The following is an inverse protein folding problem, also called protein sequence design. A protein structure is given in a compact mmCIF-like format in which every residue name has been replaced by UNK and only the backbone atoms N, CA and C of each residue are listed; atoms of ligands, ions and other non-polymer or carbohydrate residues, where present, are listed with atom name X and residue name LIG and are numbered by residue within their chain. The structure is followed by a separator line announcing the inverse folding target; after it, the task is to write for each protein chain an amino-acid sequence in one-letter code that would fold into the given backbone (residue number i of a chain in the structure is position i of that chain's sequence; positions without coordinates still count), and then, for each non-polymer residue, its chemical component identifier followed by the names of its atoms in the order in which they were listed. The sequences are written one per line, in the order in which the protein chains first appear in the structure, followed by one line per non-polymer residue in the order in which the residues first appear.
data_IF_159431247397
#
_entry.id   IF_159431247397
#
_cell.length_a   1.000
_cell.length_b   1.000
_cell.length_c   1.000
_cell.angle_alpha   90.00
_cell.angle_beta   90.00
_cell.angle_gamma   90.00
#
_symmetry.space_group_name_H-M   'P 1'
#
loop_
_entity.id
_entity.type
_entity.pdbx_description
1 polymer ?
#
# COMPACT_ATOMS: atom_id res chain seq x y z
N UNK A 1 27.15 29.18 13.35
CA UNK A 1 26.78 27.70 13.97
C UNK A 1 25.42 28.22 12.33
N UNK A 2 26.47 27.65 11.30
CA UNK A 2 25.42 27.23 10.22
C UNK A 2 24.20 26.30 10.70
N UNK A 3 22.90 27.11 10.64
CA UNK A 3 21.03 26.11 10.76
C UNK A 3 22.14 24.89 9.81
N UNK A 4 21.56 23.71 10.34
CA UNK A 4 21.36 22.44 9.25
C UNK A 4 20.21 22.80 8.65
N UNK A 5 19.87 22.44 7.79
CA UNK A 5 18.06 21.87 7.44
C UNK A 5 17.65 21.26 8.21
N UNK A 6 16.57 21.01 8.86
CA UNK A 6 15.79 20.13 9.36
C UNK A 6 15.50 19.03 8.60
N UNK A 7 16.05 17.82 8.73
CA UNK A 7 15.96 16.74 7.73
C UNK A 7 14.67 16.39 7.62
N UNK A 8 14.99 15.90 6.07
CA UNK A 8 13.08 15.64 5.15
C UNK A 8 13.17 14.26 5.72
N UNK A 9 12.28 13.92 5.99
CA UNK A 9 11.45 12.28 6.33
C UNK A 9 10.28 12.33 4.98
N UNK A 10 11.07 10.96 4.73
CA UNK A 10 10.14 10.14 3.48
C UNK A 10 9.31 8.98 4.40
N UNK A 11 8.17 8.97 3.90
CA UNK A 11 7.52 7.82 4.15
C UNK A 11 7.20 6.68 2.81
N UNK A 12 7.37 5.27 3.21
CA UNK A 12 6.99 4.46 2.48
C UNK A 12 5.97 3.15 2.74
N UNK A 13 4.93 3.07 2.22
CA UNK A 13 3.98 2.87 2.54
C UNK A 13 3.98 1.13 1.83
N UNK A 14 3.76 0.20 2.43
CA UNK A 14 3.77 -1.11 2.16
C UNK A 14 2.98 -1.91 1.21
N UNK A 15 2.30 -2.57 -0.09
CA UNK A 15 1.16 -2.82 -0.88
C UNK A 15 0.49 -4.08 0.50
N UNK A 16 -0.87 -4.54 0.65
CA UNK A 16 -0.54 -5.58 1.59
C UNK A 16 -2.64 -5.89 1.84
N UNK A 17 -3.43 -4.89 0.96
CA UNK A 17 -4.66 -5.01 0.84
C UNK A 17 -5.12 -4.81 2.49
N UNK A 18 -6.16 -5.39 2.58
CA UNK A 18 -6.49 -5.19 3.99
C UNK A 18 -5.61 -5.17 5.35
N UNK A 19 -4.45 -5.66 5.05
CA UNK A 19 -3.58 -5.06 6.32
C UNK A 19 -2.96 -3.85 6.02
N UNK A 20 -3.14 -3.55 4.96
CA UNK A 20 -2.64 -1.92 4.63
C UNK A 20 -3.37 -0.95 5.42
N UNK A 21 -4.84 -1.24 6.23
CA UNK A 21 -5.40 -0.39 6.81
C UNK A 21 -4.08 -0.27 8.24
N UNK A 22 -2.90 -0.95 8.52
CA UNK A 22 -2.37 -0.40 9.34
C UNK A 22 -1.92 1.09 9.40
N UNK A 23 -1.49 1.23 7.64
CA UNK A 23 -1.08 2.29 7.85
C UNK A 23 -1.59 3.67 8.69
N UNK A 24 -3.29 3.58 8.52
CA UNK A 24 -3.88 4.51 8.93
C UNK A 24 -3.39 4.71 10.36
N UNK A 25 -3.35 3.66 11.31
CA UNK A 25 -2.67 4.04 12.42
C UNK A 25 -1.43 4.62 12.75
N UNK A 26 -0.33 3.99 12.07
CA UNK A 26 0.92 4.36 11.69
C UNK A 26 1.38 6.09 11.68
N UNK A 27 -0.22 6.88 10.89
CA UNK A 27 -0.26 7.97 10.41
C UNK A 27 -0.78 8.76 11.42
N UNK A 28 -1.44 7.86 12.33
CA UNK A 28 -2.17 9.05 13.18
C UNK A 28 -1.26 9.28 14.90
N UNK A 29 -0.12 7.97 14.70
CA UNK A 29 0.71 8.54 15.69
C UNK A 29 1.73 9.36 15.13
N UNK A 30 1.95 9.17 14.07
CA UNK A 30 3.19 10.11 13.80
C UNK A 30 2.66 11.58 13.73
N UNK A 31 1.60 12.21 12.94
CA UNK A 31 0.76 13.12 13.14
C UNK A 31 0.42 13.62 14.75
N UNK A 32 0.45 12.76 15.66
CA UNK A 32 0.14 13.28 17.11
C UNK A 32 1.64 13.37 17.88
N UNK A 33 2.47 13.18 16.89
CA UNK A 33 4.07 13.05 17.72
C UNK A 33 4.33 14.26 16.85
N UNK A 34 3.84 14.90 16.34
CA UNK A 34 4.19 16.33 15.24
C UNK A 34 5.05 15.88 14.17
N UNK A 35 5.28 14.86 13.99
CA UNK A 35 6.77 14.06 12.91
C UNK A 35 6.08 14.49 11.32
N UNK A 36 6.51 15.70 10.43
CA UNK A 36 6.10 16.02 9.55
C UNK A 36 6.26 14.99 8.66
N UNK A 37 5.84 14.59 7.25
CA UNK A 37 6.33 13.96 6.38
C UNK A 37 6.54 14.73 5.17
N UNK A 38 7.74 14.67 4.91
CA UNK A 38 8.06 15.56 3.54
C UNK A 38 7.69 15.05 2.60
N UNK A 39 8.20 13.50 1.97
CA UNK A 39 7.53 12.59 0.81
C UNK A 39 7.36 11.28 0.99
N UNK A 40 6.13 10.97 0.30
CA UNK A 40 5.78 9.87 0.17
C UNK A 40 5.86 8.92 -0.70
N UNK A 41 5.81 7.22 -0.50
CA UNK A 41 5.52 6.53 -1.84
C UNK A 41 5.14 5.66 -1.12
N UNK A 42 3.91 4.92 -1.90
CA UNK A 42 3.10 3.52 -1.57
C UNK A 42 3.20 2.93 -2.66
N UNK A 43 2.46 1.83 -2.34
CA UNK A 43 1.57 0.67 -3.52
C UNK A 43 0.82 -0.19 -2.86
N UNK A 44 0.18 -0.71 -3.69
CA UNK A 44 -1.23 -1.05 -3.97
C UNK A 44 -1.92 0.30 -2.73
N UNK A 45 -2.40 -0.53 -1.54
CA UNK A 45 -3.30 0.07 -0.09
C UNK A 45 -2.27 0.58 0.25
N UNK A 46 -0.63 0.52 0.76
CA UNK A 46 -0.37 1.77 1.13
C UNK A 46 -0.57 3.21 0.30
N UNK A 47 -0.29 2.91 -1.20
CA UNK A 47 -0.27 3.53 -1.98
C UNK A 47 -1.84 4.52 -1.93
N UNK A 48 -2.94 3.74 -1.79
CA UNK A 48 -3.87 4.09 -1.80
C UNK A 48 -4.61 5.42 -0.86
N UNK A 49 -3.85 4.90 0.60
CA UNK A 49 -3.15 5.42 2.06
C UNK A 49 -3.06 6.96 2.15
N UNK A 50 -1.40 6.41 1.63
CA UNK A 50 -0.47 8.04 0.83
C UNK A 50 -1.36 8.61 -0.17
N UNK A 51 -2.42 8.19 -1.22
CA UNK A 51 -2.74 9.46 -2.07
C UNK A 51 -4.05 9.93 -0.91
N UNK A 52 -4.32 9.32 -0.03
CA UNK A 52 -5.23 9.97 0.18
C UNK A 52 -5.19 11.26 1.62
N UNK A 53 -4.12 10.50 2.16
CA UNK A 53 -3.17 11.43 3.32
C UNK A 53 -2.70 12.50 2.55
N UNK A 54 -1.71 12.29 1.45
CA UNK A 54 -1.09 13.59 0.34
C UNK A 54 -2.31 14.14 0.15
N UNK A 55 -3.80 14.26 -0.19
CA UNK A 55 -4.11 15.19 -0.70
C UNK A 55 -5.02 15.63 0.18
N UNK A 56 -4.47 15.57 1.93
CA UNK A 56 -5.25 16.46 2.85
C UNK A 56 -6.23 15.76 3.88
N UNK A 57 -6.64 14.43 3.55
CA UNK A 57 -7.50 13.87 4.38
C UNK A 57 -6.95 13.34 5.44
N UNK A 58 -7.44 13.62 6.75
CA UNK A 58 -6.82 12.84 8.16
C UNK A 58 -6.92 11.68 8.15
N UNK A 59 -5.86 11.37 9.25
CA UNK A 59 -6.05 9.95 9.54
C UNK A 59 -7.00 9.21 10.45
N UNK A 60 -8.09 10.25 11.04
CA UNK A 60 -9.30 10.02 11.88
C UNK A 60 -10.21 9.99 11.00
N UNK A 61 -10.12 10.79 9.88
CA UNK A 61 -11.03 10.66 8.85
C UNK A 61 -10.72 9.53 7.99
N UNK A 62 -10.16 8.98 7.70
CA UNK A 62 -9.73 7.95 6.87
C UNK A 62 -10.25 6.68 7.94
N UNK A 63 -9.56 6.45 9.50
CA UNK A 63 -9.68 5.51 10.01
C UNK A 63 -11.90 5.14 9.67
N UNK A 64 -12.61 6.82 9.89
CA UNK A 64 -13.90 6.53 9.84
C UNK A 64 -14.20 5.95 8.36
N UNK A 65 -13.83 5.58 7.67
CA UNK A 65 -14.34 5.70 6.01
C UNK A 65 -13.72 4.50 6.13
N UNK A 66 -12.56 3.71 6.47
CA UNK A 66 -12.23 2.62 6.71
C UNK A 66 -13.22 1.39 7.72
N UNK A 67 -13.80 2.08 8.79
CA UNK A 67 -14.53 1.47 9.36
C UNK A 67 -15.99 1.55 8.93
N UNK A 68 -16.56 2.54 8.22
CA UNK A 68 -17.48 2.47 7.40
C UNK A 68 -17.50 1.38 6.24
N UNK A 69 -16.53 1.31 5.39
CA UNK A 69 -15.89 0.40 4.61
C UNK A 69 -16.31 -1.25 5.07
N UNK A 70 -16.03 -1.29 6.09
CA UNK A 70 -15.99 -2.78 6.99
C UNK A 70 -16.75 -3.50 6.59
N UNK A 71 -18.10 -3.28 6.72
CA UNK A 71 -19.38 -3.50 6.84
C UNK A 71 -19.18 -4.31 5.06
N UNK A 72 -19.71 -5.89 4.86
CA UNK A 72 -19.53 -6.34 3.59
C UNK A 72 -20.44 -6.22 2.79
N UNK A 73 -21.33 -5.45 2.78
CA UNK A 73 -22.63 -4.78 2.22
C UNK A 73 -21.51 -3.79 1.36
N UNK A 74 -21.10 -2.79 2.20
CA UNK A 74 -20.21 -2.17 1.51
C UNK A 74 -18.94 -2.30 0.36
N UNK A 75 -18.14 -2.88 0.82
CA UNK A 75 -17.44 -3.63 -0.17
C UNK A 75 -17.77 -4.26 -1.37
N UNK A 76 -18.92 -4.97 -0.63
CA UNK A 76 -20.06 -5.82 -2.08
C UNK A 76 -20.41 -4.38 -3.28
N UNK A 77 -20.70 -2.66 -2.54
CA UNK A 77 -20.58 -2.10 -3.37
C UNK A 77 -19.90 -1.73 -4.32
N UNK A 78 -18.54 -1.42 -3.94
CA UNK A 78 -16.95 -1.41 -4.73
C UNK A 78 -17.16 -2.53 -5.66
N UNK A 79 -17.60 -3.29 -5.51
CA UNK A 79 -17.46 -4.87 -6.69
C UNK A 79 -18.39 -4.17 -8.17
N UNK A 80 -17.64 -4.32 -8.99
CA UNK A 80 -18.25 -3.97 -10.64
C UNK A 80 -17.37 -5.33 -11.08
N UNK A 81 -18.28 -6.57 -11.62
CA UNK A 81 -17.61 -7.74 -12.33
C UNK A 81 -17.63 -7.57 -13.23
N UNK A 82 -16.79 -8.01 -14.04
CA UNK A 82 -16.46 -7.93 -15.54
C UNK A 82 -16.10 -9.61 -16.17
N UNK A 83 -16.82 -9.56 -17.36
CA UNK A 83 -15.99 -10.64 -18.08
C UNK A 83 -14.83 -11.29 -18.07
N UNK A 84 -14.33 -12.51 -17.23
CA UNK A 84 -13.22 -12.57 -16.65
C UNK A 84 -12.22 -13.02 -18.28
N UNK A 85 -11.79 -11.73 -18.70
CA UNK A 85 -10.78 -11.99 -19.58
C UNK A 85 -9.33 -11.48 -19.08
N UNK A 86 -9.52 -10.31 -17.99
CA UNK A 86 -8.15 -9.94 -18.19
C UNK A 86 -8.37 -9.76 -16.64
N UNK A 87 -9.41 -9.92 -15.46
CA UNK A 87 -9.82 -9.00 -14.62
C UNK A 87 -10.92 -9.82 -14.21
N UNK A 88 -11.60 -10.19 -12.44
CA UNK A 88 -12.76 -10.57 -11.93
C UNK A 88 -13.65 -8.98 -11.72
N UNK A 89 -12.67 -8.03 -11.70
CA UNK A 89 -13.50 -6.96 -11.26
C UNK A 89 -12.60 -5.62 -12.34
N UNK A 90 -13.61 -4.21 -12.60
CA UNK A 90 -13.04 -3.59 -13.23
C UNK A 90 -12.11 -2.47 -12.55
N UNK A 91 -12.70 -2.20 -11.46
CA UNK A 91 -12.07 -1.35 -10.40
C UNK A 91 -12.86 0.14 -10.64
N UNK A 92 -13.54 0.23 -11.56
CA UNK A 92 -13.88 1.78 -11.93
C UNK A 92 -14.76 2.21 -10.25
N UNK A 93 -15.48 1.23 -10.02
CA UNK A 93 -16.45 1.65 -8.33
C UNK A 93 -15.45 2.00 -7.72
N UNK A 94 -13.71 1.38 -7.35
CA UNK A 94 -13.51 2.13 -5.98
C UNK A 94 -13.10 3.26 -6.84
N UNK A 95 -12.91 3.47 -7.80
CA UNK A 95 -12.15 5.08 -8.57
C UNK A 95 -13.32 6.05 -8.39
N UNK A 96 -14.63 6.12 -8.58
CA UNK A 96 -14.70 6.74 -8.44
C UNK A 96 -15.57 7.15 -6.71
N UNK A 97 -15.45 6.05 -5.64
CA UNK A 97 -15.47 6.03 -4.41
C UNK A 97 -14.42 7.17 -3.84
N UNK A 98 -13.51 7.02 -4.75
CA UNK A 98 -12.26 7.68 -4.92
C UNK A 98 -12.10 9.19 -4.51
N UNK A 99 -12.46 9.86 -6.07
CA UNK A 99 -13.00 10.86 -6.64
C UNK A 99 -13.72 11.53 -5.80
N UNK A 100 -15.13 10.87 -5.22
CA UNK A 100 -16.07 11.64 -4.66
C UNK A 100 -15.68 12.26 -3.18
N UNK A 101 -14.08 11.52 -2.98
CA UNK A 101 -13.52 12.15 -1.72
C UNK A 101 -12.60 12.82 -2.14
N UNK A 102 -11.47 12.73 -3.11
CA UNK A 102 -10.29 13.39 -3.13
C UNK A 102 -10.93 14.49 -4.72
N UNK A 103 -12.23 14.57 -4.73
CA UNK A 103 -12.40 15.46 -5.97
C UNK A 103 -11.41 15.24 -7.46
N UNK A 104 -11.19 16.09 -8.50
CA UNK A 104 -10.38 16.00 -9.87
C UNK A 104 -8.72 16.40 -8.87
N UNK A 105 -7.82 16.00 -8.13
CA UNK A 105 -6.81 15.79 -7.36
C UNK A 105 -6.38 15.39 -8.03
N UNK A 106 -4.91 16.09 -8.11
CA UNK A 106 -3.61 16.02 -9.77
C UNK A 106 -2.59 15.43 -8.34
N UNK A 107 -1.01 15.26 -8.85
CA UNK A 107 -0.44 15.18 -8.04
C UNK A 107 0.30 16.90 -7.65
N UNK A 108 -0.09 17.94 -8.63
CA UNK A 108 0.70 18.96 -8.16
C UNK A 108 -0.19 19.78 -7.76
N UNK A 109 -1.52 19.28 -6.63
CA UNK A 109 -2.58 19.90 -5.77
C UNK A 109 -1.97 19.57 -4.54
N UNK A 110 -1.54 17.84 -4.20
CA UNK A 110 -0.81 17.51 -2.72
C UNK A 110 -0.45 18.21 -2.33
N UNK A 111 -0.20 17.85 -0.84
CA UNK A 111 0.64 19.15 0.44
C UNK A 111 1.52 18.54 0.90
N UNK A 112 2.06 17.06 -0.18
CA UNK A 112 3.39 16.99 -0.14
C UNK A 112 3.82 15.28 -1.45
N UNK A 113 4.62 16.05 -2.02
CA UNK A 113 5.24 14.84 -2.86
C UNK A 113 4.36 13.38 -2.92
N UNK A 114 4.06 12.69 -3.92
CA UNK A 114 3.83 11.41 -3.44
C UNK A 114 4.30 10.84 -4.58
N UNK A 115 4.50 9.63 -5.37
CA UNK A 115 4.88 8.81 -6.00
C UNK A 115 4.70 7.36 -5.83
N UNK A 116 3.59 6.81 -6.09
CA UNK A 116 2.66 5.83 -6.54
C UNK A 116 3.62 4.62 -7.87
N UNK A 117 3.50 3.65 -7.04
CA UNK A 117 4.04 2.23 -8.06
C UNK A 117 3.44 1.64 -8.29
N UNK A 118 3.71 1.27 -9.96
CA UNK A 118 2.78 0.33 -10.75
C UNK A 118 3.98 -0.70 -11.07
N UNK A 119 3.45 -1.63 -12.07
CA UNK A 119 3.92 -2.64 -13.15
C UNK A 119 3.80 -2.40 -14.10
N UNK A 120 4.74 -2.22 -15.26
CA UNK A 120 4.38 -2.33 -16.92
C UNK A 120 4.46 -3.91 -17.12
N UNK A 121 3.38 -4.43 -17.49
CA UNK A 121 3.72 -5.79 -18.14
C UNK A 121 3.98 -6.00 -19.08
N UNK A 122 3.87 -5.28 -20.14
CA UNK A 122 4.82 -5.30 -21.69
C UNK A 122 6.28 -4.77 -21.34
N UNK A 123 6.00 -3.73 -20.90
CA UNK A 123 8.09 -3.07 -20.46
C UNK A 123 8.50 -4.57 -19.69
N UNK A 124 7.95 -4.98 -18.96
CA UNK A 124 9.05 -5.65 -17.81
C UNK A 124 9.40 -5.31 -16.73
N UNK A 125 8.91 -3.73 -16.04
CA UNK A 125 9.77 -3.01 -15.61
C UNK A 125 8.68 -2.34 -14.48
N UNK A 126 9.18 -1.82 -12.95
CA UNK A 126 8.52 -1.02 -11.99
C UNK A 126 8.47 -0.12 -13.13
N UNK A 127 7.11 1.20 -12.93
CA UNK A 127 6.62 2.41 -12.86
C UNK A 127 6.37 3.10 -11.73
N UNK A 128 6.84 4.39 -11.99
CA UNK A 128 6.68 5.59 -11.01
C UNK A 128 5.40 6.45 -11.56
N UNK A 129 4.64 6.62 -10.76
CA UNK A 129 3.51 7.03 -11.08
C UNK A 129 3.18 8.67 -10.43
N UNK A 130 3.80 9.85 -10.65
CA UNK A 130 3.87 11.22 -10.35
C UNK A 130 3.03 12.20 -11.15
N UNK A 131 2.04 11.80 -11.92
CA UNK A 131 1.79 13.28 -13.15
C UNK A 131 0.62 12.64 -13.38
N UNK A 132 -0.45 13.29 -13.05
CA UNK A 132 -1.83 13.03 -13.76
C UNK A 132 -2.73 13.26 -12.62
N UNK A 133 -4.00 12.57 -12.87
CA UNK A 133 -5.01 12.60 -11.69
C UNK A 133 -4.32 11.31 -10.59
N UNK A 134 -4.20 11.70 -9.48
CA UNK A 134 -4.40 11.29 -8.40
C UNK A 134 -5.63 9.54 -8.73
N UNK A 135 -6.64 9.62 -8.61
CA UNK A 135 -7.01 8.54 -8.33
C UNK A 135 -6.91 7.52 -9.57
N UNK A 136 -6.80 7.81 -10.82
CA UNK A 136 -6.28 7.05 -11.77
C UNK A 136 -4.99 6.51 -11.15
N UNK A 137 -3.83 7.01 -10.85
CA UNK A 137 -2.36 6.54 -10.62
C UNK A 137 -2.60 5.30 -9.32
N UNK A 138 -3.86 5.83 -8.37
CA UNK A 138 -4.48 4.66 -7.17
C UNK A 138 -5.13 3.66 -8.36
N UNK A 139 -5.56 3.57 -9.33
CA UNK A 139 -6.39 2.58 -9.62
C UNK A 139 -5.47 1.87 -10.57
N UNK A 140 -4.27 2.33 -10.78
CA UNK A 140 -2.84 1.46 -11.83
C UNK A 140 -2.53 0.46 -10.34
N UNK A 141 -1.88 1.36 -8.99
CA UNK A 141 -0.97 0.96 -8.30
C UNK A 141 -1.85 -0.52 -7.90
N UNK A 142 -3.30 -0.55 -7.14
CA UNK A 142 -4.31 -1.39 -6.96
C UNK A 142 -4.52 -2.68 -8.22
N UNK A 143 -3.90 -2.39 -9.30
CA UNK A 143 -4.88 -3.47 -10.13
C UNK A 143 -4.13 -5.23 -9.94
N UNK A 144 -4.45 -5.41 -8.85
CA UNK A 144 -3.51 -7.20 -8.16
C UNK A 144 -4.03 -7.75 -9.25
N UNK A 145 -3.11 -8.47 -10.47
CA UNK A 145 -3.64 -8.93 -11.09
C UNK A 145 -4.59 -10.12 -10.89
N UNK A 146 -4.84 -10.78 -12.12
CA UNK A 146 -6.35 -11.72 -11.42
C UNK A 146 -7.44 -11.38 -10.52
N UNK A 147 -7.01 -10.25 -10.05
CA UNK A 147 -8.04 -9.45 -9.02
C UNK A 147 -8.88 -8.40 -10.22
N UNK A 148 -8.28 -8.08 -10.35
CA UNK A 148 -8.59 -6.64 -11.27
C UNK A 148 -7.87 -6.05 -12.41
N UNK A 149 -8.73 -5.79 -13.50
CA UNK A 149 -8.49 -5.48 -14.80
C UNK A 149 -7.06 -4.77 -14.98
N UNK A 150 -6.13 -4.80 -15.45
CA UNK A 150 -4.95 -3.77 -15.81
C UNK A 150 -5.61 -2.10 -16.18
N UNK A 151 -4.57 -2.10 -16.08
CA UNK A 151 -5.07 -0.28 -16.33
C UNK A 151 -4.15 0.18 -17.53
N UNK A 152 -4.54 0.43 -19.06
CA UNK A 152 -4.10 0.72 -20.25
C UNK A 152 -3.79 2.53 -19.72
N UNK A 153 -2.48 2.60 -19.72
CA UNK A 153 -2.22 4.19 -19.88
C UNK A 153 -0.78 4.74 -20.42
N UNK A 154 -0.64 5.78 -21.67
CA UNK A 154 0.24 5.53 -22.39
C UNK A 154 0.39 4.78 -23.06
N UNK A 155 0.19 3.88 -23.93
CA UNK A 155 0.87 2.42 -24.46
C UNK A 155 1.60 1.49 -23.41
N UNK A 156 1.27 1.67 -22.01
CA UNK A 156 1.89 0.62 -20.61
C UNK A 156 0.51 -0.43 -20.66
N UNK A 157 0.75 -1.43 -19.72
CA UNK A 157 0.01 -2.04 -19.25
C UNK A 157 -0.10 -2.74 -18.27
N UNK A 158 -0.41 -1.65 -17.08
CA UNK A 158 0.04 -1.33 -15.87
C UNK A 158 -1.32 -2.31 -14.84
N UNK A 159 -0.54 -3.00 -14.05
CA UNK A 159 -0.71 -3.56 -12.91
C UNK A 159 -0.17 -3.14 -11.24
N UNK A 160 -0.41 -3.81 -10.34
CA UNK A 160 -0.04 -3.52 -9.01
C UNK A 160 1.60 -3.34 -8.80
N UNK A 161 1.75 -2.54 -8.31
CA UNK A 161 3.44 -2.20 -8.13
C UNK A 161 4.22 -3.12 -7.05
N UNK A 162 3.18 -3.86 -6.23
CA UNK A 162 3.66 -5.18 -5.16
C UNK A 162 4.26 -6.55 -6.13
N UNK A 163 4.60 -6.75 -7.39
CA UNK A 163 5.21 -7.66 -7.94
C UNK A 163 6.42 -7.27 -7.92
N UNK A 164 7.05 -6.34 -8.17
CA UNK A 164 8.12 -5.72 -8.23
C UNK A 164 8.96 -4.56 -7.20
N UNK A 165 7.93 -3.94 -6.57
CA UNK A 165 8.17 -2.77 -5.13
C UNK A 165 7.17 -2.59 -4.41
N UNK A 166 7.11 -3.48 -3.39
CA UNK A 166 6.10 -3.54 -2.47
C UNK A 166 6.40 -2.51 -1.61
N UNK A 167 7.26 -2.12 -0.96
CA UNK A 167 7.66 -1.34 -0.19
C UNK A 167 8.48 -0.26 -0.93
N UNK A 168 8.38 0.71 -1.21
CA UNK A 168 9.18 1.60 -1.97
C UNK A 168 9.90 2.84 -1.12
N UNK A 169 10.73 2.12 -0.56
CA UNK A 169 12.00 2.70 0.53
C UNK A 169 13.01 3.71 -0.42
N UNK A 170 13.34 2.54 -1.34
CA UNK A 170 14.48 3.07 -2.52
C UNK A 170 14.12 4.27 -2.94
N UNK A 171 12.32 4.34 -3.62
CA UNK A 171 12.24 5.44 -4.16
C UNK A 171 11.49 6.94 -3.53
N UNK A 172 11.34 6.65 -1.94
CA UNK A 172 11.84 7.68 -1.16
C UNK A 172 12.55 8.16 -0.47
N UNK A 173 13.99 7.66 -1.19
CA UNK A 173 15.20 8.02 -0.95
C UNK A 173 15.68 8.93 -1.99
N UNK A 174 15.26 8.37 -3.43
CA UNK A 174 15.42 8.98 -4.35
C UNK A 174 14.86 10.14 -4.80
N UNK A 175 13.91 10.27 -4.21
CA UNK A 175 12.77 11.76 -3.92
C UNK A 175 13.94 12.64 -3.28
N UNK A 176 14.53 12.49 -2.20
CA UNK A 176 16.09 13.04 -1.21
C UNK A 176 15.81 13.56 -0.20
N UNK A 177 14.79 12.16 0.49
CA UNK A 177 14.41 12.22 2.26
C UNK A 177 15.88 11.89 2.50
N UNK A 178 16.46 12.36 3.88
CA UNK A 178 17.28 12.16 4.47
C UNK A 178 17.39 11.44 5.41
N UNK A 179 15.92 10.96 5.75
CA UNK A 179 15.34 9.44 7.06
C UNK A 179 14.10 9.08 6.45
N UNK A 180 14.51 7.90 6.08
CA UNK A 180 13.37 7.02 5.42
C UNK A 180 13.14 6.43 6.28
N UNK A 181 11.61 6.71 6.81
CA UNK A 181 10.70 5.10 7.66
C UNK A 181 10.00 4.37 6.40
N UNK A 182 10.18 2.88 6.55
CA UNK A 182 9.17 2.37 5.43
C UNK A 182 8.22 1.66 6.98
N UNK A 183 7.10 1.25 6.37
CA UNK A 183 6.08 0.60 7.01
C UNK A 183 5.68 -0.74 6.30
N UNK A 184 5.87 -2.15 6.61
CA UNK A 184 6.21 -3.13 6.11
C UNK A 184 4.56 -3.89 6.75
N UNK A 185 3.76 -4.35 5.84
CA UNK A 185 2.39 -5.13 6.80
C UNK A 185 2.73 -6.30 6.69
N UNK A 186 3.43 -6.57 5.38
CA UNK A 186 3.14 -8.20 4.44
C UNK A 186 4.41 -9.74 5.18
N UNK A 187 5.38 -8.73 6.23
CA UNK A 187 6.53 -9.12 6.89
C UNK A 187 5.81 -10.91 7.40
N UNK A 188 6.59 -12.02 6.50
CA UNK A 188 6.44 -13.47 6.82
C UNK A 188 5.48 -13.71 6.23
N UNK A 189 4.72 -13.35 5.62
CA UNK A 189 3.37 -14.06 5.18
C UNK A 189 2.60 -13.72 3.65
N UNK A 190 2.66 -14.50 2.69
CA UNK A 190 2.49 -15.07 2.24
C UNK A 190 1.05 -14.00 1.22
N UNK A 191 0.94 -12.98 0.12
CA UNK A 191 -0.28 -12.53 -0.38
C UNK A 191 -1.32 -13.22 -0.82
N UNK A 192 -0.82 -14.58 -1.87
CA UNK A 192 -2.00 -15.24 -2.85
C UNK A 192 -2.24 -16.21 -2.17
N UNK A 193 -1.35 -17.01 -1.62
CA UNK A 193 -1.78 -18.65 -0.97
C UNK A 193 -3.00 -18.28 0.02
N UNK A 194 -3.50 -17.57 0.57
CA UNK A 194 -4.58 -17.45 1.89
C UNK A 194 -5.68 -16.96 1.06
N UNK A 195 -5.52 -16.39 -0.35
CA UNK A 195 -6.89 -16.83 -1.50
C UNK A 195 -7.23 -17.96 -1.78
N UNK A 196 -6.45 -18.99 -2.16
CA UNK A 196 -6.81 -20.35 -2.39
C UNK A 196 -7.50 -21.01 -1.50
N UNK A 197 -6.43 -21.03 -0.60
CA UNK A 197 -7.45 -21.70 0.62
C UNK A 197 -8.74 -21.73 0.77
N UNK A 198 -8.97 -20.44 0.58
CA UNK A 198 -10.63 -20.32 1.19
C UNK A 198 -11.33 -20.13 -0.55
N UNK A 199 -11.08 -20.44 -1.71
CA UNK A 199 -11.57 -20.70 -2.65
C UNK A 199 -11.96 -22.40 -3.04
N UNK A 200 -10.81 -22.90 -2.12
CA UNK A 200 -10.78 -24.59 -2.14
C UNK A 200 -11.68 -24.92 -1.61
N UNK A 201 -12.45 -24.32 -0.34
CA UNK A 201 -12.90 -24.88 1.04
C UNK A 201 -14.71 -24.78 0.55
N UNK A 202 -14.95 -23.72 -0.47
CA UNK A 202 -15.91 -23.48 -1.20
C UNK A 202 -16.66 -24.20 -2.63
N UNK A 203 -15.64 -25.66 -2.79
CA UNK A 203 -15.97 -26.48 -3.70
C UNK A 203 -16.53 -26.45 -5.06
N UNK A 204 -15.72 -25.60 -5.79
CA UNK A 204 -16.13 -24.56 -7.00
C UNK A 204 -15.22 -24.91 -7.82
N UNK A 205 -14.06 -25.57 -7.69
CA UNK A 205 -13.42 -25.92 -8.51
C UNK A 205 -12.44 -26.94 -8.17
N UNK A 206 -12.50 -28.02 -9.14
CA UNK A 206 -11.92 -29.07 -9.07
C UNK A 206 -10.72 -29.00 -8.66
N UNK A 207 -10.08 -30.04 -7.69
CA UNK A 207 -9.40 -29.99 -6.86
C UNK A 207 -7.92 -30.72 -7.33
N UNK A 208 -7.78 -31.05 -8.45
CA UNK A 208 -6.48 -30.64 -9.87
C UNK A 208 -6.29 -29.65 -9.70
N UNK A 209 -7.04 -28.81 -10.68
CA UNK A 209 -6.41 -27.74 -10.93
C UNK A 209 -6.71 -26.32 -9.45
N UNK A 210 -7.22 -26.64 -8.14
CA UNK A 210 -6.99 -25.92 -7.09
C UNK A 210 -5.62 -25.88 -6.71
N UNK A 211 -4.81 -27.21 -6.58
CA UNK A 211 -3.76 -27.35 -6.10
C UNK A 211 -2.38 -26.93 -7.07
N UNK A 212 -2.79 -26.90 -8.77
CA UNK A 212 -1.90 -25.95 -9.63
C UNK A 212 -1.51 -25.03 -9.57
N UNK A 213 -2.90 -23.85 -9.31
CA UNK A 213 -2.76 -22.25 -9.00
C UNK A 213 -2.67 -21.88 -7.47
N UNK A 214 -2.54 -23.42 -6.81
CA UNK A 214 -2.22 -23.20 -5.28
C UNK A 214 -0.53 -23.28 -5.14
N UNK A 215 0.51 -23.76 -6.27
CA UNK A 215 1.74 -23.98 -6.38
C UNK A 215 2.07 -22.82 -6.96
N UNK A 216 1.60 -22.43 -8.21
CA UNK A 216 1.26 -21.52 -8.36
C UNK A 216 1.65 -20.06 -7.89
N UNK A 217 0.67 -19.23 -7.86
CA UNK A 217 0.23 -18.50 -6.41
C UNK A 217 1.73 -18.50 -5.35
N UNK A 218 1.85 -19.49 -5.08
CA UNK A 218 2.70 -19.59 -4.09
C UNK A 218 4.49 -19.36 -4.03
N UNK A 219 4.26 -19.60 -5.46
CA UNK A 219 5.90 -19.41 -6.26
C UNK A 219 6.13 -18.17 -6.86
N UNK A 220 4.60 -16.97 -6.90
CA UNK A 220 4.69 -16.08 -7.17
C UNK A 220 4.85 -15.43 -5.85
N UNK A 221 4.77 -15.82 -4.76
CA UNK A 221 5.00 -15.30 -2.86
C UNK A 221 6.18 -15.40 -2.79
N UNK A 222 7.06 -16.58 -2.89
CA UNK A 222 8.26 -17.15 -3.01
C UNK A 222 9.19 -15.53 -3.48
N UNK A 223 8.88 -15.33 -4.82
CA UNK A 223 9.39 -14.72 -5.46
C UNK A 223 9.36 -12.94 -4.92
N UNK A 224 8.43 -12.74 -4.83
CA UNK A 224 7.58 -11.20 -4.53
C UNK A 224 8.18 -11.35 -3.37
N UNK A 225 8.14 -12.02 -2.03
CA UNK A 225 9.08 -11.87 -0.95
C UNK A 225 10.44 -11.61 -1.20
N UNK A 226 11.37 -12.30 -1.54
CA UNK A 226 12.63 -12.24 -2.20
C UNK A 226 13.37 -10.97 -2.77
N UNK A 227 11.93 -10.50 -3.64
CA UNK A 227 12.47 -8.86 -4.57
C UNK A 227 12.28 -7.70 -3.54
N UNK A 228 11.46 -7.83 -2.68
CA UNK A 228 11.57 -6.92 -1.86
C UNK A 228 11.68 -7.06 -0.86
N UNK A 229 12.48 -7.93 -0.21
CA UNK A 229 13.59 -8.25 0.97
C UNK A 229 14.75 -7.63 0.24
N UNK A 230 15.01 -8.32 -0.61
CA UNK A 230 16.28 -7.33 -1.43
C UNK A 230 16.18 -5.89 -1.54
N UNK A 231 15.06 -5.35 -2.12
CA UNK A 231 14.99 -3.72 -2.07
C UNK A 231 14.99 -3.12 -0.75
N UNK A 232 14.19 -3.74 -0.44
CA UNK A 232 14.12 -3.16 1.50
C UNK A 232 15.52 -3.12 1.66
N UNK A 233 16.61 -4.56 1.72
CA UNK A 233 17.91 -4.02 2.31
C UNK A 233 18.78 -3.08 1.19
N UNK A 234 18.54 -3.07 0.06
CA UNK A 234 19.14 -2.26 -1.01
C UNK A 234 18.53 -0.47 -0.37
N UNK A 235 17.65 -0.24 -0.20
CA UNK A 235 17.46 0.51 -0.01
C UNK A 235 17.37 1.15 1.88
N UNK A 236 17.61 0.59 2.11
CA UNK A 236 18.19 0.81 4.08
C UNK A 236 17.79 1.90 4.79
N UNK A 237 16.48 1.74 5.07
CA UNK A 237 15.44 2.38 5.54
C UNK A 237 16.42 2.51 6.89
N UNK A 238 16.02 3.80 7.86
CA UNK A 238 16.40 4.19 8.94
C UNK A 238 15.92 3.60 9.95
N UNK A 239 14.53 3.14 9.65
CA UNK A 239 13.24 2.58 10.41
C UNK A 239 12.22 1.88 9.55
N UNK A 240 12.16 0.79 9.71
CA UNK A 240 11.21 0.02 9.77
C UNK A 240 10.18 -0.69 10.65
N UNK A 241 8.90 0.04 10.47
CA UNK A 241 7.74 -0.10 11.04
C UNK A 241 7.17 -1.64 10.57
N UNK A 242 6.99 -2.42 11.66
CA UNK A 242 5.90 -3.84 11.29
C UNK A 242 4.91 -4.02 12.39
N UNK A 243 3.72 -4.07 11.57
CA UNK A 243 2.62 -3.76 12.59
C UNK A 243 2.21 -5.34 13.00
N UNK A 244 1.86 -6.22 14.10
CA UNK A 244 1.41 -7.20 13.98
C UNK A 244 -0.03 -7.55 13.74
N UNK A 245 -0.06 -7.58 12.42
CA UNK A 245 -1.35 -7.87 11.67
C UNK A 245 -2.37 -9.11 12.37
N UNK A 246 -3.60 -8.55 12.80
CA UNK A 246 -4.64 -9.82 13.18
C UNK A 246 -4.55 -10.68 12.38
N UNK A 247 -4.66 -12.03 13.20
CA UNK A 247 -5.13 -13.31 12.41
C UNK A 247 -6.34 -13.27 11.77
N UNK A 248 -5.70 -13.90 10.58
CA UNK A 248 -7.69 -13.81 9.53
C UNK A 248 -7.51 -12.40 8.51
N UNK A 249 -6.49 -11.48 9.35
CA UNK A 249 -6.72 -10.33 8.00
C UNK A 249 -5.49 -10.50 7.31
N UNK A 250 -5.73 -10.61 5.62
CA UNK A 250 -5.13 -11.38 4.57
C UNK A 250 -5.09 -9.92 3.14
N UNK A 251 -4.42 -9.85 2.28
CA UNK A 251 -4.75 -9.10 0.85
C UNK A 251 -6.15 -8.67 1.28
N UNK A 252 -7.10 -9.84 0.86
CA UNK A 252 -8.54 -9.73 0.27
C UNK A 252 -9.51 -9.84 1.44
N UNK A 253 -9.06 -10.21 2.50
CA UNK A 253 -10.12 -10.47 3.64
C UNK A 253 -9.90 -9.88 4.94
N UNK A 254 -10.75 -10.19 5.72
CA UNK A 254 -10.54 -9.16 6.42
C UNK A 254 -10.52 -7.50 7.22
N UNK A 255 -10.95 -6.83 6.21
CA UNK A 255 -11.65 -5.71 6.10
C UNK A 255 -12.90 -5.44 6.79
N UNK A 256 -13.40 -6.27 7.80
CA UNK A 256 -14.58 -6.04 8.98
C UNK A 256 -13.66 -5.97 10.26
N UNK A 257 -12.28 -6.40 10.07
CA UNK A 257 -11.50 -5.90 11.28
C UNK A 257 -10.20 -4.84 11.16
N UNK A 258 -10.81 -3.79 10.46
CA UNK A 258 -10.60 -2.70 10.29
C UNK A 258 -9.80 -1.48 11.30
N UNK A 259 -10.50 -1.38 12.81
CA UNK A 259 -10.53 -1.30 13.85
C UNK A 259 -8.93 -1.79 14.35
N UNK A 260 -9.37 -2.90 14.61
CA UNK A 260 -8.08 -3.99 15.11
C UNK A 260 -6.76 -3.97 14.15
N UNK A 261 -6.98 -3.74 12.82
CA UNK A 261 -5.77 -3.40 11.73
C UNK A 261 -5.24 -2.47 12.30
N UNK A 262 -5.89 -0.91 12.11
CA UNK A 262 -5.66 0.36 12.52
C UNK A 262 -4.80 0.81 13.75
N UNK A 263 -5.38 -0.02 14.93
CA UNK A 263 -4.88 -0.25 16.33
C UNK A 263 -3.40 -1.10 16.42
N UNK A 264 -3.18 -1.81 15.88
CA UNK A 264 -1.87 -2.64 15.39
C UNK A 264 -1.16 -1.53 14.78
N UNK A 265 -1.57 -0.91 13.99
CA UNK A 265 -0.35 0.23 13.11
C UNK A 265 -0.36 1.36 13.89
N UNK A 266 -1.21 1.68 15.14
CA UNK A 266 -0.49 2.22 16.14
C UNK A 266 0.15 2.22 16.76
N UNK A 267 -0.12 0.72 17.33
CA UNK A 267 1.10 -0.19 18.32
C UNK A 267 2.46 0.47 17.56
N UNK A 268 2.66 -0.52 16.86
CA UNK A 268 3.80 -0.56 15.96
C UNK A 268 4.87 1.20 15.57
N UNK A 269 3.22 2.12 15.29
CA UNK A 269 4.27 2.98 15.29
C UNK A 269 4.74 3.45 16.66
N UNK A 270 4.18 3.38 18.01
CA UNK A 270 4.52 4.17 19.15
C UNK A 270 5.96 3.14 19.73
N UNK A 271 5.92 2.15 19.11
CA UNK A 271 6.74 1.41 19.79
C UNK A 271 8.35 1.77 18.63
N UNK A 272 8.52 2.23 17.66
CA UNK A 272 8.95 2.85 16.77
C UNK A 272 9.62 4.00 17.19
N UNK A 273 8.55 5.07 18.01
CA UNK A 273 9.08 6.67 18.49
C UNK A 273 10.21 6.80 18.40
N UNK A 274 11.10 6.28 20.24
CA UNK A 274 12.48 6.31 19.54
C UNK A 274 13.29 6.26 19.12
N UNK A 275 12.92 5.29 18.04
CA UNK A 275 14.25 5.32 17.20
C UNK A 275 14.62 6.46 16.36
N UNK A 276 12.42 6.86 15.95
CA UNK A 276 12.69 8.00 14.85
C UNK A 276 12.83 9.14 15.70
N UNK A 277 12.55 9.85 16.93
CA UNK A 277 13.17 10.68 17.70
C UNK A 277 14.69 10.74 18.00
N UNK A 278 15.18 9.84 18.30
CA UNK A 278 16.44 10.10 18.10
C UNK A 278 17.33 10.17 16.68
N UNK A 279 17.07 9.97 15.65
CA UNK A 279 17.31 10.28 14.68
C UNK A 279 16.96 12.03 14.22
N UNK A 280 16.00 12.34 14.98
CA UNK A 280 15.55 13.55 14.57
C UNK A 280 16.15 14.94 15.98
N UNK A 281 17.16 14.43 16.02
CA UNK A 281 17.77 15.08 17.90
C UNK A 281 18.95 15.80 16.74
N UNK A 282 18.84 17.39 17.21
CA UNK A 282 20.16 17.72 16.58
C UNK A 282 21.66 16.88 16.89
N UNK A 283 22.42 16.86 15.91
CA UNK A 283 23.64 16.15 16.61
C UNK A 283 24.13 16.90 17.29
N UNK A 284 24.30 16.36 18.46
CA UNK A 284 25.18 17.38 19.45
C UNK A 284 27.08 17.17 18.98
N UNK A 285 27.60 18.05 18.39
CA UNK A 285 29.08 18.27 18.23
C UNK A 285 29.50 19.27 19.36
#
# INVERSE_FOLDING_TARGET
VKNRPVPKIGLALSGGGARGLAHIGVLKVLERQGIAIDLLAGTSMGGMVAAAYAAGLTPEYMEQEALRMASPRRLLSLADPTLPRRGLFEGQKITEYLADRLGECTFKDLRCPLRLMAVDLEGNRAVILDKGRVTDAVRATIALPGLFKPVEREGELLVDGGLLDNIPAGVVREMGADIVIAVDVVAGNGTFSAMIHRLRDRRYIPNGLASTFEVMFRSLDVMMYEINRRRLAEAAPEVVIRPDIPPGVSVLVGFSRAGDTIVAGEKAAVQALPSIQELLKPSQM
#
